data_IF_539369083165
#
_entry.id   IF_539369083165
#
_cell.length_a   1.000
_cell.length_b   1.000
_cell.length_c   1.000
_cell.angle_alpha   90.00
_cell.angle_beta   90.00
_cell.angle_gamma   90.00
#
_symmetry.space_group_name_H-M   'P 1'
#
loop_
_entity.id
_entity.type
_entity.pdbx_description
1 polymer ?
#
# COMPACT_ATOMS: atom_id res chain seq x y z
N UNK A 1 -16.08 18.72 -18.22
CA UNK A 1 -15.56 17.30 -17.57
C UNK A 1 -15.70 17.95 -16.21
N UNK A 2 -16.08 17.17 -15.39
CA UNK A 2 -15.94 17.10 -14.07
C UNK A 2 -14.89 16.76 -13.28
N UNK A 3 -14.72 17.86 -12.22
CA UNK A 3 -13.02 17.90 -12.00
C UNK A 3 -13.07 16.62 -10.78
N UNK A 4 -13.66 15.42 -10.39
CA UNK A 4 -14.03 14.99 -9.65
C UNK A 4 -12.72 13.87 -9.85
N UNK A 5 -12.20 13.62 -8.48
CA UNK A 5 -11.17 12.62 -8.37
C UNK A 5 -12.08 12.15 -6.98
N UNK A 6 -11.80 10.77 -7.19
CA UNK A 6 -12.08 9.08 -6.28
C UNK A 6 -10.77 9.00 -5.29
N UNK A 7 -11.07 8.55 -4.61
CA UNK A 7 -9.60 8.00 -3.54
C UNK A 7 -10.45 6.40 -2.93
N UNK A 8 -9.37 5.52 -3.02
CA UNK A 8 -9.71 4.49 -2.86
C UNK A 8 -8.67 3.80 -1.47
N UNK A 9 -8.91 4.11 -0.18
CA UNK A 9 -8.26 3.64 0.86
C UNK A 9 -7.46 2.13 0.66
N UNK A 10 -7.38 1.70 2.31
CA UNK A 10 -6.81 0.56 2.08
C UNK A 10 -7.19 -0.79 1.81
N UNK A 11 -6.76 -1.42 0.97
CA UNK A 11 -7.23 -2.39 -0.11
C UNK A 11 -7.01 -3.76 0.42
N UNK A 12 -5.64 -4.28 1.19
CA UNK A 12 -5.30 -5.14 1.78
C UNK A 12 -5.90 -6.40 1.60
N UNK A 13 -5.70 -6.87 0.43
CA UNK A 13 -5.86 -8.48 -0.41
C UNK A 13 -7.28 -8.43 -0.94
N UNK A 14 -8.04 -7.56 -0.97
CA UNK A 14 -9.94 -7.52 -0.56
C UNK A 14 -10.37 -7.36 -2.37
N UNK A 15 -9.84 -8.42 -3.07
CA UNK A 15 -10.27 -8.18 -4.63
C UNK A 15 -11.28 -7.92 -5.01
N UNK A 16 -12.48 -8.68 -4.40
CA UNK A 16 -13.72 -8.50 -5.08
C UNK A 16 -14.89 -6.82 -4.66
N UNK A 17 -14.01 -6.86 -3.27
CA UNK A 17 -14.05 -5.02 -2.84
C UNK A 17 -13.94 -4.00 -3.66
N UNK A 18 -12.40 -4.41 -4.01
CA UNK A 18 -11.56 -3.40 -5.19
C UNK A 18 -11.93 -3.67 -6.29
N UNK A 19 -12.61 -4.57 -7.10
CA UNK A 19 -13.55 -4.76 -8.34
C UNK A 19 -14.83 -4.43 -8.79
N UNK A 20 -15.65 -4.44 -7.10
CA UNK A 20 -16.87 -3.43 -6.83
C UNK A 20 -16.40 -2.31 -6.63
N UNK A 21 -15.79 -1.30 -6.11
CA UNK A 21 -15.20 0.15 -6.04
C UNK A 21 -14.90 0.57 -7.37
N UNK A 22 -13.98 0.00 -8.13
CA UNK A 22 -13.59 0.50 -9.35
C UNK A 22 -14.93 0.35 -10.64
N UNK A 23 -15.86 -0.70 -10.42
CA UNK A 23 -17.43 -0.57 -11.38
C UNK A 23 -17.87 0.71 -10.65
N UNK A 24 -18.16 0.72 -9.61
CA UNK A 24 -18.28 1.90 -9.38
C UNK A 24 -18.45 3.49 -9.58
N UNK A 25 -16.99 3.41 -10.08
CA UNK A 25 -16.16 4.76 -10.05
C UNK A 25 -16.27 5.02 -11.89
N UNK A 26 -16.44 3.72 -12.34
CA UNK A 26 -16.26 3.68 -14.03
C UNK A 26 -18.19 4.32 -14.23
N UNK A 27 -19.12 3.57 -13.58
CA UNK A 27 -20.26 3.89 -13.68
C UNK A 27 -20.37 5.58 -13.20
N UNK A 28 -20.07 6.42 -12.22
CA UNK A 28 -20.33 7.44 -12.32
C UNK A 28 -19.41 8.74 -12.75
N UNK A 29 -17.81 8.11 -12.96
CA UNK A 29 -17.27 9.03 -13.35
C UNK A 29 -16.67 9.04 -14.81
N UNK A 30 -17.30 7.23 -15.28
CA UNK A 30 -16.43 6.97 -16.88
C UNK A 30 -15.22 6.17 -16.57
N UNK A 31 -14.73 6.14 -17.76
CA UNK A 31 -13.37 5.37 -17.68
C UNK A 31 -12.50 6.10 -17.81
N UNK A 32 -12.48 7.13 -17.67
CA UNK A 32 -11.33 8.00 -17.82
C UNK A 32 -11.27 8.93 -15.95
N UNK A 33 -12.01 8.21 -15.15
CA UNK A 33 -12.21 9.19 -14.00
C UNK A 33 -11.07 8.98 -13.49
N UNK A 34 -10.32 10.13 -12.81
CA UNK A 34 -9.20 10.22 -11.75
C UNK A 34 -9.57 9.46 -10.76
N UNK A 35 -8.45 8.52 -10.28
CA UNK A 35 -8.22 7.69 -9.19
C UNK A 35 -7.13 7.65 -8.14
N UNK A 36 -7.15 8.20 -6.87
CA UNK A 36 -6.13 7.85 -6.27
C UNK A 36 -6.02 6.79 -5.48
N UNK A 37 -5.37 5.99 -5.25
CA UNK A 37 -5.38 4.46 -4.48
C UNK A 37 -4.38 5.26 -3.12
N UNK A 38 -4.28 5.03 -1.77
CA UNK A 38 -3.50 5.72 -0.89
C UNK A 38 -3.09 4.78 0.04
N UNK A 39 -2.57 3.46 -0.96
CA UNK A 39 -1.36 2.52 -0.52
C UNK A 39 -2.36 0.90 0.67
N UNK A 40 -1.67 -0.33 0.90
CA UNK A 40 -1.63 -0.90 1.37
C UNK A 40 -3.13 -1.90 0.86
N UNK A 41 -1.72 -2.54 -0.26
CA UNK A 41 -3.05 -3.52 -1.21
C UNK A 41 -2.67 -4.76 -0.56
N UNK A 42 -1.58 -4.86 -0.04
CA UNK A 42 -1.37 -6.24 0.81
C UNK A 42 -1.60 -6.69 1.72
N UNK A 43 -1.26 -8.11 2.06
CA UNK A 43 -1.86 -8.48 3.69
C UNK A 43 -3.54 -8.49 4.29
N UNK A 44 -3.82 -9.22 5.08
CA UNK A 44 -4.83 -9.22 5.86
C UNK A 44 -6.02 -10.28 4.68
N UNK A 45 -6.04 -10.28 3.75
CA UNK A 45 -7.15 -10.70 2.91
C UNK A 45 -6.42 -11.51 1.96
N UNK A 46 -7.16 -12.45 1.17
CA UNK A 46 -6.53 -14.12 0.66
C UNK A 46 -6.04 -13.47 -0.85
N UNK A 47 -5.95 -12.51 -1.87
CA UNK A 47 -5.99 -12.01 -3.17
C UNK A 47 -5.04 -10.80 -3.32
N UNK A 48 -3.64 -10.66 -2.07
CA UNK A 48 -2.77 -9.59 -2.49
C UNK A 48 -2.20 -9.94 -3.91
N UNK A 49 -1.89 -11.14 -4.30
CA UNK A 49 -1.05 -11.19 -5.66
C UNK A 49 -2.13 -10.75 -6.36
N UNK A 50 -3.47 -10.90 -6.52
CA UNK A 50 -4.67 -10.60 -7.49
C UNK A 50 -4.72 -9.15 -7.77
N UNK A 51 -4.93 -8.60 -6.47
CA UNK A 51 -4.71 -6.79 -6.34
C UNK A 51 -3.68 -6.05 -6.64
N UNK A 52 -2.43 -6.85 -6.48
CA UNK A 52 -1.56 -5.88 -7.55
C UNK A 52 -1.09 -6.02 -9.02
N UNK A 53 -1.79 -7.28 -9.31
CA UNK A 53 -1.78 -7.55 -10.70
C UNK A 53 -3.10 -6.47 -11.47
N UNK A 54 -4.14 -6.72 -10.91
CA UNK A 54 -5.20 -5.73 -11.07
C UNK A 54 -4.63 -4.37 -11.55
N UNK A 55 -4.23 -3.68 -10.14
CA UNK A 55 -3.80 -2.50 -10.26
C UNK A 55 -2.34 -2.07 -11.56
N UNK A 56 -1.72 -2.99 -11.73
CA UNK A 56 -0.51 -2.70 -12.80
C UNK A 56 -1.24 -3.04 -13.54
N UNK A 57 -1.79 -3.98 -14.13
CA UNK A 57 -2.99 -4.21 -15.38
C UNK A 57 -3.35 -2.86 -15.56
N UNK A 58 -4.05 -2.38 -15.15
CA UNK A 58 -4.93 -0.82 -14.78
C UNK A 58 -4.00 0.06 -15.61
N UNK A 59 -2.91 0.18 -14.70
CA UNK A 59 -1.94 1.47 -15.39
C UNK A 59 -1.36 1.29 -16.62
N UNK A 60 -0.99 -0.47 -16.70
CA UNK A 60 -0.70 -1.03 -18.44
C UNK A 60 -1.74 -0.16 -19.38
N UNK A 61 -2.83 -0.47 -19.34
CA UNK A 61 -3.92 -0.12 -19.31
C UNK A 61 -4.24 1.49 -20.23
N UNK A 62 -3.14 2.02 -19.48
CA UNK A 62 -3.21 3.78 -19.39
C UNK A 62 -4.63 4.20 -18.55
N UNK A 63 -5.35 3.35 -17.36
CA UNK A 63 -6.25 4.10 -16.87
C UNK A 63 -5.56 5.40 -15.63
N UNK A 64 -6.64 6.32 -15.68
CA UNK A 64 -6.10 7.42 -15.00
C UNK A 64 -5.73 7.21 -13.56
N UNK A 65 -5.48 6.39 -13.01
CA UNK A 65 -4.85 6.15 -11.40
C UNK A 65 -3.71 6.49 -10.91
N UNK A 66 -3.50 6.78 -10.05
CA UNK A 66 -2.25 7.29 -9.23
C UNK A 66 -2.27 6.26 -7.73
N UNK A 67 -1.12 5.69 -7.81
CA UNK A 67 -0.80 5.08 -6.98
C UNK A 67 -0.34 5.21 -5.61
N UNK A 68 -0.28 5.18 -4.63
CA UNK A 68 0.72 5.47 -3.56
C UNK A 68 0.77 4.13 -2.53
N UNK A 69 2.43 4.40 -1.87
CA UNK A 69 2.77 3.15 -0.98
C UNK A 69 2.03 3.33 0.19
N UNK A 70 1.38 2.68 0.80
CA UNK A 70 1.17 2.17 2.15
C UNK A 70 2.51 1.78 2.99
N UNK A 71 2.28 0.98 4.70
CA UNK A 71 3.20 0.61 5.05
C UNK A 71 3.11 -0.92 5.20
N UNK A 72 2.03 -1.20 4.83
CA UNK A 72 1.95 -3.32 4.20
C UNK A 72 2.41 -3.20 3.25
N UNK A 73 2.71 -2.48 2.09
CA UNK A 73 3.42 -2.75 0.68
C UNK A 73 5.09 -2.17 1.01
N UNK A 74 5.18 -1.62 2.08
CA UNK A 74 6.62 -1.49 1.95
C UNK A 74 7.57 -2.44 3.44
N UNK A 75 6.55 -2.84 4.15
CA UNK A 75 6.80 -4.12 5.03
C UNK A 75 7.08 -5.56 3.73
N UNK A 76 6.60 -5.65 2.37
CA UNK A 76 6.44 -6.42 1.75
C UNK A 76 7.79 -6.34 0.71
N UNK A 77 7.59 -5.33 0.55
CA UNK A 77 8.93 -4.91 -0.34
C UNK A 77 9.96 -5.45 0.27
N UNK A 78 10.40 -4.65 2.20
CA UNK A 78 11.27 -5.13 2.62
C UNK A 78 11.51 -6.19 3.22
N UNK A 79 10.78 -7.39 3.34
CA UNK A 79 10.26 -8.92 3.62
C UNK A 79 11.39 -9.34 2.19
N UNK A 80 11.60 -8.98 0.89
CA UNK A 80 11.98 -9.49 -0.26
C UNK A 80 13.12 -8.57 -0.30
N UNK A 81 13.66 -8.18 0.47
CA UNK A 81 15.00 -7.96 0.10
C UNK A 81 16.56 -8.49 1.22
N UNK A 82 17.49 -8.38 0.78
CA UNK A 82 18.57 -9.44 1.39
C UNK A 82 19.88 -8.31 1.50
N UNK A 83 20.22 -8.19 2.95
CA UNK A 83 19.24 -8.42 4.44
C UNK A 83 18.10 -8.31 4.44
N UNK A 84 17.66 -9.35 5.04
CA UNK A 84 15.77 -9.21 5.24
C UNK A 84 15.60 -7.95 6.24
N UNK A 85 15.13 -6.98 5.99
CA UNK A 85 14.54 -6.07 6.82
C UNK A 85 13.23 -5.94 7.48
N UNK A 86 13.03 -5.35 8.61
CA UNK A 86 11.89 -5.69 9.62
C UNK A 86 11.79 -3.96 9.71
N UNK A 87 10.11 -3.71 9.87
CA UNK A 87 9.87 -2.21 10.27
C UNK A 87 10.04 -2.00 11.57
N UNK A 88 11.02 -0.49 11.55
CA UNK A 88 11.17 -0.17 13.41
C UNK A 88 9.86 0.11 13.86
N UNK A 89 8.40 0.10 13.48
CA UNK A 89 7.14 0.39 14.13
C UNK A 89 6.75 -1.16 14.19
N UNK A 90 6.94 -2.17 14.05
CA UNK A 90 6.62 -3.40 14.60
C UNK A 90 6.65 -3.64 16.23
N UNK A 91 6.00 -4.24 16.44
CA UNK A 91 6.10 -4.61 18.45
C UNK A 91 6.87 -5.35 18.07
N UNK A 92 7.66 -5.56 19.75
CA UNK A 92 9.01 -6.30 19.71
C UNK A 92 8.51 -7.48 19.81
N UNK A 93 8.97 -8.69 18.87
CA UNK A 93 8.58 -9.74 18.43
C UNK A 93 7.86 -9.85 17.66
N UNK A 94 7.38 -9.25 17.09
CA UNK A 94 6.10 -9.56 15.49
C UNK A 94 7.41 -9.22 14.60
N UNK A 95 6.99 -10.01 13.67
CA UNK A 95 7.90 -9.69 12.02
C UNK A 95 6.55 -9.40 11.45
N UNK A 96 6.64 -9.16 10.29
CA UNK A 96 5.60 -8.58 9.01
C UNK A 96 4.92 -10.38 9.00
N UNK A 97 5.29 -11.37 9.15
CA UNK A 97 4.49 -12.80 9.10
C UNK A 97 3.54 -13.05 9.88
N UNK A 98 3.35 -11.82 11.07
CA UNK A 98 2.70 -12.33 12.23
C UNK A 98 1.49 -11.98 11.90
N UNK A 99 0.26 -13.00 12.49
CA UNK A 99 -1.13 -12.96 12.06
C UNK A 99 -2.03 -11.69 12.09
N UNK A 100 -1.78 -10.87 13.15
CA UNK A 100 -2.00 -9.41 12.80
C UNK A 100 -1.70 -8.22 12.03
N UNK A 101 -0.64 -8.41 11.32
CA UNK A 101 -0.05 -8.14 10.10
C UNK A 101 -1.02 -8.33 8.77
N UNK A 102 -0.69 -9.84 9.17
CA UNK A 102 -1.58 -10.55 7.76
C UNK A 102 -0.46 -10.55 6.39
N UNK A 103 0.69 -10.93 6.80
CA UNK A 103 1.73 -11.15 5.90
C UNK A 103 1.92 -12.26 5.52
N UNK A 104 1.41 -13.41 6.27
CA UNK A 104 1.19 -14.61 5.51
C UNK A 104 0.28 -15.25 5.01
N UNK A 105 -0.89 -14.07 4.59
CA UNK A 105 -2.18 -14.41 3.75
C UNK A 105 -1.36 -13.62 2.44
N UNK A 106 -0.21 -12.50 2.39
CA UNK A 106 0.01 -12.37 1.34
C UNK A 106 1.02 -13.28 0.94
N UNK A 107 1.76 -13.73 1.45
CA UNK A 107 2.56 -14.82 0.47
C UNK A 107 1.27 -15.97 0.11
N UNK A 108 0.52 -16.73 1.09
CA UNK A 108 -0.13 -17.94 1.07
C UNK A 108 -1.04 -17.52 -0.71
N UNK A 109 -1.49 -16.25 -1.18
CA UNK A 109 -1.86 -16.11 -1.86
C UNK A 109 -0.71 -16.14 -3.35
N UNK A 110 0.28 -16.44 -3.58
CA UNK A 110 1.63 -16.34 -4.01
C UNK A 110 1.47 -18.11 -3.73
N UNK A 111 1.10 -18.73 -3.30
CA UNK A 111 1.26 -20.65 -2.92
C UNK A 111 2.36 -20.84 -1.67
N UNK A 112 2.74 -19.96 -1.37
CA UNK A 112 3.91 -20.00 0.02
C UNK A 112 3.55 -20.32 1.09
N UNK A 113 3.73 -21.36 1.98
CA UNK A 113 3.08 -22.01 3.14
C UNK A 113 4.34 -20.72 4.13
N UNK A 114 3.52 -20.30 4.96
CA UNK A 114 4.46 -19.06 6.09
C UNK A 114 3.76 -19.61 7.63
N UNK A 115 3.15 -20.59 7.36
CA UNK A 115 2.78 -21.04 8.85
C UNK A 115 3.59 -21.32 10.14
N UNK A 116 3.51 -21.19 11.35
CA UNK A 116 4.54 -20.42 12.72
C UNK A 116 4.53 -22.15 12.45
N UNK A 117 6.44 -21.95 12.67
CA UNK A 117 7.14 -22.56 13.47
C UNK A 117 8.41 -22.90 11.87
N UNK A 118 7.79 -22.29 10.78
CA UNK A 118 8.75 -22.54 9.51
C UNK A 118 10.15 -21.55 9.94
N UNK A 119 10.91 -21.75 9.54
CA UNK A 119 12.52 -21.03 9.43
C UNK A 119 12.22 -19.66 8.15
N UNK A 120 12.50 -18.93 8.49
CA UNK A 120 11.90 -17.61 7.90
C UNK A 120 13.01 -16.92 6.59
N UNK A 121 13.92 -17.76 6.95
CA UNK A 121 14.89 -17.65 5.51
C UNK A 121 14.55 -19.02 4.54
N UNK A 122 13.91 -19.69 4.68
CA UNK A 122 13.27 -20.58 3.84
C UNK A 122 12.14 -20.16 3.48
N UNK A 123 11.52 -19.15 3.85
CA UNK A 123 10.30 -18.89 3.45
C UNK A 123 10.52 -17.52 2.63
N UNK A 124 11.25 -16.77 3.01
CA UNK A 124 11.81 -16.05 1.93
C UNK A 124 12.63 -16.48 0.70
N UNK A 125 13.33 -17.35 1.19
CA UNK A 125 13.84 -18.14 -0.15
C UNK A 125 12.88 -18.74 -1.12
N UNK A 126 11.46 -19.32 -0.74
CA UNK A 126 10.49 -20.28 -1.81
C UNK A 126 9.58 -18.36 -2.16
N UNK A 127 9.74 -17.37 -1.10
CA UNK A 127 9.45 -16.03 -2.08
C UNK A 127 9.65 -15.33 -2.96
N UNK A 128 11.22 -15.65 -3.17
CA UNK A 128 11.97 -15.15 -4.48
C UNK A 128 11.57 -16.21 -5.71
N UNK A 129 11.65 -16.98 -5.53
CA UNK A 129 12.07 -18.06 -6.61
C UNK A 129 10.08 -17.68 -6.98
N UNK A 130 8.55 -17.87 -6.00
CA UNK A 130 7.52 -17.41 -6.27
C UNK A 130 6.71 -16.45 -6.73
N UNK A 131 7.40 -15.11 -6.39
CA UNK A 131 7.42 -13.75 -6.03
C UNK A 131 7.60 -13.00 -7.89
N UNK A 132 6.47 -12.57 -8.79
CA UNK A 132 7.46 -11.89 -9.47
C UNK A 132 7.97 -11.04 -9.39
N UNK A 133 9.39 -10.82 -10.14
CA UNK A 133 10.34 -9.03 -9.64
C UNK A 133 9.79 -8.13 -9.76
N UNK A 134 8.77 -7.95 -11.35
CA UNK A 134 7.75 -6.97 -11.47
C UNK A 134 7.13 -6.39 -10.50
N UNK A 135 6.50 -7.42 -9.56
CA UNK A 135 5.77 -6.83 -9.08
C UNK A 135 6.30 -6.48 -7.47
N UNK A 136 7.25 -7.07 -7.16
CA UNK A 136 8.23 -6.02 -5.96
C UNK A 136 8.39 -4.72 -6.40
N UNK A 137 9.11 -5.02 -8.07
CA UNK A 137 9.59 -3.66 -8.76
C UNK A 137 8.23 -2.42 -8.48
N UNK A 138 7.29 -2.84 -8.56
CA UNK A 138 6.33 -1.69 -8.99
C UNK A 138 5.87 -1.34 -7.60
N UNK A 139 6.09 -1.95 -6.04
CA UNK A 139 5.26 -1.95 -5.12
C UNK A 139 7.00 -0.55 -4.31
N UNK A 140 7.74 -1.18 -5.08
CA UNK A 140 9.05 -0.47 -4.82
C UNK A 140 9.43 1.31 -5.08
N UNK A 141 8.72 1.22 -6.61
CA UNK A 141 8.81 2.90 -7.17
C UNK A 141 7.06 3.04 -6.52
N UNK A 142 6.48 2.74 -6.24
CA UNK A 142 5.46 3.47 -5.69
C UNK A 142 5.72 4.88 -5.31
N UNK A 143 4.80 6.21 -5.14
CA UNK A 143 4.93 7.32 -4.34
C UNK A 143 4.68 7.01 -3.21
N UNK A 144 4.90 8.33 -2.46
CA UNK A 144 4.61 8.31 -1.05
C UNK A 144 3.36 10.00 -0.86
N UNK A 145 3.57 10.37 -1.94
CA UNK A 145 2.46 11.64 -1.51
C UNK A 145 2.16 11.50 -2.93
N UNK A 146 0.75 12.36 -3.34
CA UNK A 146 0.05 12.87 -4.46
C UNK A 146 -0.55 14.29 -4.11
N UNK A 147 -0.26 15.48 -4.76
CA UNK A 147 -1.02 16.37 -4.72
C UNK A 147 -1.98 16.63 -6.01
N UNK A 148 -3.01 17.28 -5.96
CA UNK A 148 -3.83 17.64 -6.74
C UNK A 148 -4.80 18.76 -6.05
N UNK A 149 -4.67 20.08 -7.04
CA UNK A 149 -5.68 20.88 -6.75
C UNK A 149 -5.47 21.40 -5.06
N UNK A 150 -6.22 21.52 -4.37
CA UNK A 150 -6.12 21.45 -2.60
C UNK A 150 -6.26 20.70 -2.01
N UNK A 151 -6.04 19.52 -2.92
CA UNK A 151 -5.98 17.95 -2.15
C UNK A 151 -4.19 17.59 -1.99
N UNK A 152 -4.00 17.14 -0.86
CA UNK A 152 -3.22 16.33 -0.74
C UNK A 152 -2.99 15.33 -0.10
N UNK A 153 -2.78 14.04 -0.65
CA UNK A 153 -2.94 12.07 -0.64
C UNK A 153 -1.51 12.10 -0.30
N UNK A 154 -1.86 11.34 1.18
CA UNK A 154 -0.59 10.33 1.87
C UNK A 154 -1.25 8.59 2.67
N UNK A 155 -0.81 7.94 2.70
CA UNK A 155 -1.48 7.29 3.20
C UNK A 155 -1.73 6.91 4.99
N UNK A 156 -0.43 7.86 5.62
CA UNK A 156 -0.99 7.31 7.16
C UNK A 156 -1.51 8.99 7.54
N UNK A 157 -0.44 10.33 7.16
CA UNK A 157 -0.41 11.50 7.63
C UNK A 157 0.62 12.15 7.45
N UNK A 158 0.33 13.40 8.19
CA UNK A 158 1.90 14.41 8.10
C UNK A 158 2.19 14.87 9.44
N UNK A 159 3.42 14.80 9.36
CA UNK A 159 4.15 15.78 10.81
C UNK A 159 3.61 17.08 10.75
N UNK A 160 2.50 17.76 11.93
CA UNK A 160 2.54 19.30 12.22
C UNK A 160 3.72 19.67 11.66
N UNK A 161 3.34 21.21 11.68
CA UNK A 161 4.52 22.21 11.49
C UNK A 161 5.62 21.46 10.66
N UNK A 162 5.58 20.96 9.73
CA UNK A 162 7.05 20.67 9.08
C UNK A 162 6.30 20.71 7.52
N UNK A 163 7.24 21.19 6.84
CA UNK A 163 7.32 21.60 5.45
C UNK A 163 7.01 20.39 4.54
N UNK A 164 5.63 20.69 3.50
CA UNK A 164 5.27 19.05 2.59
C UNK A 164 6.72 18.69 2.38
N UNK A 165 7.85 18.86 2.26
CA UNK A 165 9.31 19.02 1.80
C UNK A 165 9.92 17.90 1.97
N UNK A 166 9.50 18.64 3.21
CA UNK A 166 10.54 18.01 4.51
C UNK A 166 10.20 16.70 5.10
N UNK A 167 8.58 16.19 4.99
CA UNK A 167 8.04 15.16 5.41
C UNK A 167 8.85 13.93 5.50
N UNK A 168 9.11 13.18 6.38
CA UNK A 168 9.58 11.86 6.66
C UNK A 168 9.21 10.59 5.80
N UNK A 169 9.12 9.78 5.05
CA UNK A 169 8.82 8.43 4.63
C UNK A 169 8.06 7.85 6.26
N UNK A 170 8.68 7.69 7.14
CA UNK A 170 7.98 7.00 8.45
C UNK A 170 6.56 8.05 8.74
N UNK A 171 6.89 9.02 8.93
CA UNK A 171 5.94 9.79 9.07
C UNK A 171 4.32 9.61 8.11
N UNK A 172 4.85 9.32 6.89
CA UNK A 172 3.96 9.69 5.52
C UNK A 172 3.03 8.42 5.94
N UNK A 173 4.12 7.41 6.15
CA UNK A 173 3.16 5.60 6.62
C UNK A 173 2.93 5.25 7.86
N UNK A 174 3.04 6.03 8.52
CA UNK A 174 2.98 5.48 9.83
C UNK A 174 2.49 6.45 11.21
N UNK A 175 2.29 7.81 10.80
CA UNK A 175 1.63 8.96 12.00
C UNK A 175 0.52 8.25 12.67
N UNK A 176 0.51 9.06 13.44
CA UNK A 176 -0.77 9.16 14.27
C UNK A 176 -0.93 9.80 14.87
N UNK A 177 -0.39 10.05 16.21
CA UNK A 177 -0.20 11.08 16.84
C UNK A 177 1.62 12.19 16.20
N UNK A 178 1.46 13.49 16.20
CA UNK A 178 0.70 14.85 16.89
C UNK A 178 -0.64 14.65 15.42
N UNK A 179 -0.33 14.08 14.53
CA UNK A 179 -1.62 14.20 13.43
C UNK A 179 -2.74 13.95 13.86
N UNK A 180 -3.49 13.08 14.20
CA UNK A 180 -4.64 12.94 14.67
C UNK A 180 -5.35 13.83 15.72
N UNK A 181 -4.04 14.41 16.82
CA UNK A 181 -4.72 15.48 17.81
C UNK A 181 -4.56 16.88 17.46
N UNK A 182 -4.02 17.33 16.20
CA UNK A 182 -3.71 18.45 15.27
C UNK A 182 -4.95 19.15 15.74
N UNK A 183 -5.11 20.68 15.77
CA UNK A 183 -6.06 21.56 16.09
C UNK A 183 -5.89 22.41 14.84
N UNK A 184 -4.77 22.57 14.47
CA UNK A 184 -4.41 24.26 13.60
C UNK A 184 -4.78 23.75 12.22
N UNK A 185 -4.73 24.57 11.49
CA UNK A 185 -4.81 24.39 9.93
C UNK A 185 -3.20 23.73 9.30
N UNK A 186 -3.63 22.50 8.75
CA UNK A 186 -2.12 22.39 7.95
C UNK A 186 -2.16 23.25 6.90
N UNK A 187 -0.57 24.11 6.85
CA UNK A 187 0.21 24.67 5.81
C UNK A 187 -0.53 24.78 4.32
N UNK A 188 -1.12 23.86 3.85
CA UNK A 188 -2.02 23.87 2.38
C UNK A 188 -3.42 23.59 2.45
N UNK A 189 -4.16 23.63 3.26
CA UNK A 189 -5.40 23.91 3.79
C UNK A 189 -6.02 25.57 3.94
#
# INVERSE_FOLDING_TARGET
MSDTLYAIGDVHGQLAQLETALMLIEKDGGAEAKTVFVGDFVDRGQDSRRVIELIMDGLAAGRNWTVLKGNHDRMFDWFMQTPLRQDPHLQIGHSWLHPRLGGDKTLASYGIDASEGRRLYEVQREAFDAIPPAQIAFLRALTLTFQHANWFFVHAGIRPNTPLSEQLEDDLLWIREPFLSYQDRHPFM
#
